data_IF_047693692117
#
_entry.id   IF_047693692117
#
_cell.length_a   1.000
_cell.length_b   1.000
_cell.length_c   1.000
_cell.angle_alpha   90.00
_cell.angle_beta   90.00
_cell.angle_gamma   90.00
#
_symmetry.space_group_name_H-M   'P 1'
#
loop_
_entity.id
_entity.type
_entity.pdbx_description
1 polymer ?
#
# COMPACT_ATOMS: atom_id res chain seq x y z
N UNK A 1 14.05 -13.68 -20.94
CA UNK A 1 15.45 -14.10 -20.65
C UNK A 1 15.85 -13.12 -20.14
N UNK A 2 16.42 -13.02 -18.87
CA UNK A 2 16.99 -12.06 -18.05
C UNK A 2 18.55 -12.26 -18.81
N UNK A 3 19.36 -10.55 -18.27
CA UNK A 3 20.77 -10.97 -18.33
C UNK A 3 20.93 -9.90 -17.00
N UNK A 4 21.90 -10.57 -16.63
CA UNK A 4 22.82 -9.38 -15.69
C UNK A 4 24.28 -9.04 -15.92
N UNK A 5 24.10 -7.75 -15.72
CA UNK A 5 25.86 -6.85 -16.02
C UNK A 5 26.10 -6.05 -14.59
N UNK A 6 27.49 -7.04 -14.31
CA UNK A 6 27.91 -6.16 -12.84
C UNK A 6 28.23 -4.29 -12.76
N UNK A 7 27.25 -4.01 -12.92
CA UNK A 7 26.91 -2.20 -13.82
C UNK A 7 25.95 -1.80 -12.75
N UNK A 8 25.74 -1.04 -11.53
CA UNK A 8 24.36 -1.01 -10.42
C UNK A 8 24.12 0.30 -11.45
N UNK A 9 22.86 0.33 -11.11
CA UNK A 9 21.92 1.40 -12.23
C UNK A 9 22.52 2.70 -11.58
N UNK A 10 22.74 2.84 -10.47
CA UNK A 10 23.13 4.10 -9.61
C UNK A 10 24.44 3.85 -8.33
N UNK A 11 24.91 4.80 -8.80
CA UNK A 11 26.54 4.70 -7.67
C UNK A 11 26.02 4.51 -6.24
N UNK A 12 26.30 3.39 -5.30
CA UNK A 12 26.22 3.65 -4.07
C UNK A 12 27.33 3.70 -3.53
N UNK A 13 27.75 4.67 -2.55
CA UNK A 13 28.75 4.70 -1.49
C UNK A 13 28.22 5.11 0.18
N UNK A 14 28.00 4.44 1.12
CA UNK A 14 28.00 4.87 1.97
C UNK A 14 29.18 5.67 2.62
N UNK A 15 29.27 6.51 3.47
CA UNK A 15 30.38 7.62 3.68
C UNK A 15 30.20 7.09 5.36
N UNK A 16 29.64 6.47 6.07
CA UNK A 16 29.06 6.61 7.64
C UNK A 16 28.61 5.36 7.78
N UNK A 17 28.96 4.11 8.00
CA UNK A 17 28.04 2.65 7.80
C UNK A 17 27.38 2.49 9.13
N UNK A 18 25.75 2.40 9.36
CA UNK A 18 24.76 2.74 10.40
C UNK A 18 23.95 1.58 10.29
N UNK A 19 23.90 0.17 10.91
CA UNK A 19 22.94 -0.90 10.96
C UNK A 19 21.75 0.08 11.41
N UNK A 20 21.47 0.46 12.02
CA UNK A 20 20.55 0.98 12.47
C UNK A 20 19.50 1.50 11.21
N UNK A 21 20.12 2.66 10.48
CA UNK A 21 19.55 2.78 9.32
C UNK A 21 19.46 1.71 8.52
N UNK A 22 20.42 0.53 8.46
CA UNK A 22 20.34 -0.47 7.46
C UNK A 22 19.06 -1.12 7.88
N UNK A 23 18.29 -1.27 9.22
CA UNK A 23 17.29 -1.98 9.21
C UNK A 23 16.15 -0.95 8.37
N UNK A 24 16.50 0.11 9.09
CA UNK A 24 14.87 0.75 8.54
C UNK A 24 15.23 0.65 6.74
N UNK A 25 16.30 0.23 6.18
CA UNK A 25 16.44 0.08 4.37
C UNK A 25 15.84 -1.31 4.18
N UNK A 26 15.29 -2.28 5.08
CA UNK A 26 14.92 -3.56 4.53
C UNK A 26 13.06 -3.00 4.26
N UNK A 27 12.48 -1.42 5.29
CA UNK A 27 11.19 -1.86 4.49
C UNK A 27 10.87 -1.35 2.72
N UNK A 28 12.13 -1.04 2.18
CA UNK A 28 12.33 -1.02 0.72
C UNK A 28 12.90 -2.20 -0.21
N UNK A 29 13.16 -2.74 0.70
CA UNK A 29 13.73 -4.66 0.02
C UNK A 29 12.52 -5.51 0.76
N UNK A 30 12.73 -5.73 1.67
CA UNK A 30 11.73 -6.78 1.64
C UNK A 30 10.25 -6.73 2.46
N UNK A 31 9.65 -5.18 2.70
CA UNK A 31 8.72 -4.80 3.02
C UNK A 31 7.54 -4.68 1.98
N UNK A 32 6.21 -4.28 2.12
CA UNK A 32 5.17 -4.47 1.67
C UNK A 32 4.97 -3.54 0.13
N UNK A 33 6.05 -2.48 0.77
CA UNK A 33 5.67 -1.42 -0.81
C UNK A 33 7.39 -1.43 -1.15
N UNK A 34 8.39 -2.49 -0.61
CA UNK A 34 9.49 -2.31 -1.53
C UNK A 34 9.45 -2.66 -2.78
N UNK A 35 11.03 -3.25 -3.15
CA UNK A 35 11.44 -3.08 -4.61
C UNK A 35 10.99 -4.35 -4.89
N UNK A 36 11.35 -5.36 -4.11
CA UNK A 36 11.03 -6.81 -4.51
C UNK A 36 9.34 -6.93 -4.88
N UNK A 37 8.37 -6.47 -4.19
CA UNK A 37 6.76 -6.58 -3.96
C UNK A 37 6.81 -5.42 -5.55
N UNK A 38 7.48 -4.49 -5.71
CA UNK A 38 7.08 -3.62 -7.35
C UNK A 38 7.16 -4.86 -8.00
N UNK A 39 8.64 -4.85 -8.28
CA UNK A 39 9.50 -6.12 -9.62
C UNK A 39 8.55 -6.99 -9.83
N UNK A 40 8.22 -8.08 -8.47
CA UNK A 40 7.22 -9.12 -8.77
C UNK A 40 5.82 -8.79 -9.30
N UNK A 41 5.21 -7.49 -8.89
CA UNK A 41 4.45 -6.86 -9.29
C UNK A 41 4.13 -6.90 -10.30
N UNK A 42 4.74 -6.04 -11.17
CA UNK A 42 4.75 -5.38 -12.44
C UNK A 42 5.04 -6.36 -13.74
N UNK A 43 6.02 -7.37 -13.25
CA UNK A 43 6.58 -8.96 -14.22
C UNK A 43 5.28 -9.64 -14.25
N UNK A 44 4.39 -9.68 -12.88
CA UNK A 44 3.06 -10.78 -13.25
C UNK A 44 2.25 -9.59 -13.82
N UNK A 45 1.73 -8.97 -13.45
CA UNK A 45 0.91 -8.22 -14.65
C UNK A 45 1.01 -7.87 -15.81
N UNK A 46 2.43 -7.55 -16.03
CA UNK A 46 2.93 -7.92 -17.31
C UNK A 46 1.70 -9.27 -18.38
N UNK A 47 1.40 -10.10 -17.90
CA UNK A 47 0.45 -11.32 -18.77
C UNK A 47 -0.84 -11.09 -18.55
N UNK A 48 -1.24 -9.63 -17.86
CA UNK A 48 -2.71 -9.32 -17.56
C UNK A 48 -3.21 -8.64 -18.54
N UNK A 49 -2.31 -8.18 -19.68
CA UNK A 49 -2.94 -7.17 -20.58
C UNK A 49 -2.44 -7.43 -22.02
N UNK A 50 -3.36 -7.57 -22.84
CA UNK A 50 -3.14 -7.79 -24.18
C UNK A 50 -2.75 -6.61 -25.49
N UNK A 51 -2.61 -5.29 -24.54
CA UNK A 51 -1.83 -4.40 -25.12
C UNK A 51 -0.26 -3.90 -25.25
N UNK A 52 0.24 -4.69 -25.93
CA UNK A 52 1.51 -5.13 -26.51
C UNK A 52 2.73 -3.68 -25.47
N UNK A 53 2.24 -2.37 -25.91
CA UNK A 53 2.97 -1.53 -25.14
C UNK A 53 2.58 -1.12 -23.85
N UNK A 54 1.71 -1.90 -22.91
CA UNK A 54 1.28 -1.54 -21.85
C UNK A 54 2.60 -3.04 -21.14
N UNK A 55 2.30 -4.08 -21.79
CA UNK A 55 2.97 -5.12 -21.58
C UNK A 55 4.50 -4.95 -21.51
N UNK A 56 4.78 -4.33 -22.50
CA UNK A 56 6.13 -3.81 -22.47
C UNK A 56 6.83 -2.92 -21.27
N UNK A 57 6.00 -1.98 -21.13
CA UNK A 57 6.18 -1.03 -20.30
C UNK A 57 6.25 -1.70 -18.78
N UNK A 58 5.23 -2.65 -18.49
CA UNK A 58 5.32 -3.10 -16.79
C UNK A 58 6.70 -4.28 -17.29
N UNK A 59 7.11 -4.79 -18.23
CA UNK A 59 8.41 -5.67 -17.84
C UNK A 59 9.70 -4.91 -18.02
N UNK A 60 9.31 -3.58 -18.72
CA UNK A 60 10.45 -2.61 -18.27
C UNK A 60 10.92 -2.11 -16.99
N UNK A 61 9.67 -1.70 -16.49
CA UNK A 61 9.42 -1.11 -15.08
C UNK A 61 9.96 -2.36 -14.04
N UNK A 62 9.39 -3.29 -14.16
CA UNK A 62 9.43 -4.82 -13.17
C UNK A 62 11.09 -5.28 -13.27
N UNK A 63 11.66 -4.84 -14.46
CA UNK A 63 13.09 -5.16 -14.60
C UNK A 63 14.22 -4.60 -13.77
N UNK A 64 13.34 -2.93 -14.36
CA UNK A 64 14.46 -1.67 -13.02
C UNK A 64 14.30 -1.75 -12.10
N UNK A 65 13.19 -2.49 -11.36
CA UNK A 65 12.76 -2.67 -10.23
C UNK A 65 13.64 -3.47 -9.38
N UNK A 66 14.36 -4.85 -10.35
CA UNK A 66 15.35 -5.64 -9.57
C UNK A 66 16.75 -4.81 -9.75
N UNK A 67 16.93 -3.92 -10.45
CA UNK A 67 17.90 -2.89 -10.30
C UNK A 67 17.83 -2.00 -8.87
N UNK A 68 16.74 -1.39 -8.88
CA UNK A 68 16.16 -0.67 -8.01
C UNK A 68 16.65 -2.09 -6.11
N UNK A 69 16.11 -2.83 -6.35
CA UNK A 69 16.53 -3.64 -5.09
C UNK A 69 17.64 -4.06 -4.89
N UNK A 70 18.73 -4.36 -5.80
CA UNK A 70 20.20 -4.24 -6.45
C UNK A 70 20.75 -2.98 -5.16
N UNK A 71 20.49 -1.50 -5.77
CA UNK A 71 20.79 -0.76 -5.49
C UNK A 71 20.53 -0.68 -3.68
N UNK A 72 19.44 -0.77 -3.29
CA UNK A 72 18.89 -1.08 -2.06
C UNK A 72 19.63 -2.29 -1.17
N UNK A 73 20.24 -3.31 -1.62
CA UNK A 73 20.98 -4.01 -1.54
C UNK A 73 22.37 -3.62 -1.15
N UNK A 74 22.56 -3.11 -1.88
CA UNK A 74 24.00 -2.34 -1.80
C UNK A 74 24.44 -1.44 -0.97
N UNK A 75 23.06 -0.42 -0.16
CA UNK A 75 23.11 0.32 0.83
C UNK A 75 23.45 -0.37 2.32
N UNK A 76 22.23 -1.38 2.45
CA UNK A 76 22.12 -2.64 3.14
C UNK A 76 23.28 -3.03 3.61
N UNK A 77 24.09 -3.68 2.86
CA UNK A 77 25.20 -4.17 2.81
C UNK A 77 26.77 -3.11 3.20
N UNK A 78 26.62 -1.76 2.63
CA UNK A 78 27.66 -0.73 3.01
C UNK A 78 27.64 -0.52 4.78
N UNK A 79 25.82 0.09 4.60
CA UNK A 79 25.47 0.42 6.14
C UNK A 79 26.10 -0.63 7.46
N UNK A 80 26.00 -1.99 6.80
CA UNK A 80 26.45 -3.06 7.96
C UNK A 80 27.50 -3.81 7.62
N UNK A 81 28.71 -3.17 6.85
CA UNK A 81 30.04 -3.43 6.84
C UNK A 81 30.99 -3.35 7.85
N UNK A 82 32.05 -4.18 8.23
CA UNK A 82 32.48 -3.98 9.81
C UNK A 82 32.12 -3.91 10.65
N UNK A 83 30.69 -5.04 10.42
CA UNK A 83 29.65 -5.04 11.55
C UNK A 83 30.72 -6.34 12.98
N UNK A 84 31.46 -7.25 12.27
CA UNK A 84 32.20 -8.15 13.26
C UNK A 84 32.90 -7.91 14.30
N UNK A 85 33.23 -6.22 14.09
CA UNK A 85 33.78 -5.56 15.51
C UNK A 85 33.05 -4.35 15.76
N UNK A 86 32.34 -3.67 15.32
CA UNK A 86 31.39 -2.82 15.69
C UNK A 86 29.82 -2.95 16.33
N UNK A 87 29.72 -3.90 15.69
CA UNK A 87 28.81 -4.46 16.07
C UNK A 87 28.94 -5.71 17.32
N UNK A 88 29.79 -5.35 17.72
CA UNK A 88 29.88 -6.33 19.26
C UNK A 88 30.12 -5.13 19.94
N UNK A 89 30.25 -4.11 19.78
CA UNK A 89 30.31 -3.07 21.02
C UNK A 89 28.91 -2.42 21.08
N UNK A 90 28.22 -3.04 19.88
CA UNK A 90 26.87 -2.23 19.93
C UNK A 90 26.11 -3.68 19.80
N UNK A 91 25.58 -4.03 20.56
CA UNK A 91 25.56 -5.82 20.95
C UNK A 91 23.86 -5.63 20.44
N UNK A 92 22.81 -4.81 20.64
CA UNK A 92 21.40 -4.87 20.82
C UNK A 92 21.09 -3.46 19.88
N UNK A 93 21.35 -3.12 18.73
CA UNK A 93 20.58 -2.24 18.22
C UNK A 93 19.50 -2.60 16.66
N UNK A 94 19.76 -3.75 16.34
CA UNK A 94 19.28 -4.86 15.37
C UNK A 94 20.01 -5.93 15.83
N UNK A 95 19.12 -6.99 16.20
CA UNK A 95 19.35 -8.31 16.84
C UNK A 95 19.19 -9.22 15.20
N UNK A 96 18.75 -8.43 14.56
CA UNK A 96 18.68 -9.39 12.73
C UNK A 96 19.65 -9.26 12.20
N UNK A 97 20.88 -8.36 12.42
CA UNK A 97 21.99 -8.16 11.66
C UNK A 97 23.06 -9.12 12.39
N UNK A 98 22.94 -9.02 14.10
CA UNK A 98 23.86 -9.20 14.93
C UNK A 98 24.02 -10.83 15.09
N UNK A 99 22.93 -11.71 14.18
CA UNK A 99 22.91 -12.64 14.39
C UNK A 99 22.21 -13.57 13.87
N UNK A 100 21.69 -12.66 12.62
CA UNK A 100 21.55 -13.47 11.18
C UNK A 100 22.59 -13.47 10.24
N UNK A 101 22.99 -11.91 10.27
CA UNK A 101 24.58 -11.64 9.67
C UNK A 101 24.13 -10.15 9.08
N UNK A 102 25.30 -9.35 8.46
CA UNK A 102 25.06 -8.37 8.25
C UNK A 102 24.41 -8.49 6.51
N UNK A 103 23.83 -7.33 5.84
CA UNK A 103 23.43 -7.53 4.81
C UNK A 103 22.42 -7.56 4.39
N UNK A 104 21.59 -7.39 3.07
CA UNK A 104 20.21 -7.64 2.84
C UNK A 104 19.27 -9.13 3.31
N UNK A 105 18.20 -8.38 3.65
CA UNK A 105 17.37 -10.25 4.12
C UNK A 105 15.33 -9.51 3.84
N UNK A 106 15.09 -10.85 3.69
CA UNK A 106 13.79 -10.95 2.93
C UNK A 106 12.73 -10.64 3.88
N UNK A 107 12.88 -9.41 4.70
CA UNK A 107 12.54 -8.93 6.11
C UNK A 107 12.04 -7.42 5.84
N UNK A 108 11.08 -6.70 6.64
CA UNK A 108 10.82 -5.90 6.83
C UNK A 108 11.73 -4.88 8.27
N UNK A 109 11.46 -4.04 8.55
CA UNK A 109 12.30 -3.38 9.83
C UNK A 109 12.16 -3.78 11.13
N UNK A 110 10.86 -3.87 10.57
CA UNK A 110 10.29 -5.51 12.21
C UNK A 110 10.80 -7.05 11.97
N UNK A 111 11.10 -7.51 10.96
CA UNK A 111 11.67 -8.54 11.09
C UNK A 111 10.00 -9.57 10.96
N UNK A 112 8.81 -8.93 9.98
CA UNK A 112 8.33 -9.88 9.69
C UNK A 112 8.62 -10.20 7.83
N UNK A 113 8.58 -11.06 7.67
CA UNK A 113 8.92 -11.69 6.46
C UNK A 113 7.97 -11.54 5.36
N UNK A 114 9.42 -11.00 4.02
CA UNK A 114 8.68 -10.67 2.60
C UNK A 114 7.41 -11.84 2.39
N UNK A 115 6.35 -11.22 1.80
CA UNK A 115 4.95 -12.47 1.72
C UNK A 115 4.36 -12.45 0.37
N UNK A 116 4.40 -13.16 -0.74
CA UNK A 116 3.74 -12.81 -1.98
C UNK A 116 2.58 -12.66 -1.58
N UNK A 117 1.47 -12.23 -0.53
CA UNK A 117 0.58 -11.72 -0.17
C UNK A 117 0.34 -10.12 -1.02
N UNK A 118 1.83 -9.37 -0.73
CA UNK A 118 2.02 -8.03 -0.89
C UNK A 118 1.62 -7.81 -2.48
N UNK A 119 2.29 -9.05 -2.90
CA UNK A 119 2.17 -8.96 -5.11
C UNK A 119 0.36 -8.73 -5.21
N UNK A 120 -0.01 -7.58 -5.76
CA UNK A 120 -1.12 -7.00 -5.88
C UNK A 120 -1.95 -7.14 -7.22
N UNK A 121 -2.05 -8.31 -7.23
CA UNK A 121 -2.33 -8.61 -9.05
C UNK A 121 -3.96 -8.99 -9.08
N UNK A 122 -4.36 -8.24 -10.28
CA UNK A 122 -5.84 -9.17 -10.13
C UNK A 122 -6.45 -9.02 -11.67
N UNK A 123 -5.66 -9.63 -12.45
CA UNK A 123 -5.71 -9.84 -13.93
C UNK A 123 -6.58 -8.88 -14.46
N UNK A 124 -6.88 -8.07 -14.24
CA UNK A 124 -7.21 -6.35 -15.16
C UNK A 124 -6.32 -5.76 -15.19
N UNK A 125 -5.94 -5.20 -16.20
CA UNK A 125 -4.96 -4.10 -16.64
C UNK A 125 -5.20 -2.64 -16.12
N UNK A 126 -6.51 -2.25 -16.20
CA UNK A 126 -7.04 -1.08 -15.60
C UNK A 126 -7.32 -1.31 -13.80
N UNK A 127 -7.80 -2.12 -13.54
CA UNK A 127 -7.31 -2.25 -11.89
C UNK A 127 -6.02 -2.36 -11.54
N UNK A 128 -5.18 -2.83 -12.41
CA UNK A 128 -3.85 -3.46 -12.08
C UNK A 128 -3.00 -2.42 -11.88
N UNK A 129 -3.16 -1.12 -12.98
CA UNK A 129 -2.85 -0.13 -13.35
C UNK A 129 -2.52 1.20 -12.10
N UNK A 130 -3.77 0.91 -11.00
CA UNK A 130 -4.30 1.84 -10.34
C UNK A 130 -3.61 1.29 -9.09
N UNK A 131 -3.34 -0.21 -8.90
CA UNK A 131 -3.10 -0.47 -7.67
C UNK A 131 -1.26 -0.25 -7.86
N UNK A 132 -0.62 -0.48 -9.06
CA UNK A 132 0.53 0.69 -9.45
C UNK A 132 1.16 1.45 -8.64
N UNK A 133 -0.01 2.96 -9.05
CA UNK A 133 -0.12 4.32 -8.78
C UNK A 133 -0.03 4.34 -7.26
N UNK A 134 -0.60 3.40 -6.92
CA UNK A 134 -0.91 3.16 -4.94
C UNK A 134 0.35 2.86 -4.43
N UNK A 135 1.07 1.71 -5.22
CA UNK A 135 2.28 1.23 -4.93
C UNK A 135 3.21 1.85 -4.91
N UNK A 136 3.31 2.94 -6.01
CA UNK A 136 4.94 3.45 -5.97
C UNK A 136 4.41 4.88 -5.43
N UNK A 137 3.33 5.20 -4.53
CA UNK A 137 2.74 6.20 -3.83
C UNK A 137 3.29 6.24 -2.71
N UNK A 138 2.93 4.92 -1.94
CA UNK A 138 3.73 3.80 -0.82
C UNK A 138 5.49 3.68 -0.53
N UNK A 139 6.07 3.65 -1.83
CA UNK A 139 7.27 3.22 -2.03
C UNK A 139 7.77 4.68 -1.94
N UNK A 140 7.25 5.96 -2.02
CA UNK A 140 7.67 7.18 -2.49
C UNK A 140 7.72 7.75 -0.81
N UNK A 141 6.32 7.50 -0.41
CA UNK A 141 6.75 7.88 1.39
C UNK A 141 7.50 7.11 2.32
N UNK A 142 7.94 5.70 1.46
CA UNK A 142 8.91 5.41 2.57
C UNK A 142 10.31 6.17 2.11
N UNK A 143 10.30 6.28 1.01
CA UNK A 143 11.49 6.61 0.74
C UNK A 143 12.11 8.17 0.81
N UNK A 144 10.90 9.06 1.12
CA UNK A 144 10.70 9.98 1.82
C UNK A 144 11.36 10.42 3.35
N UNK A 145 10.67 9.15 3.82
CA UNK A 145 10.89 9.05 5.33
C UNK A 145 12.79 8.77 5.26
N UNK A 146 12.87 7.55 4.70
CA UNK A 146 14.49 6.98 4.68
C UNK A 146 15.05 8.59 4.82
N UNK A 147 15.13 9.46 3.21
CA UNK A 147 15.73 10.49 3.26
C UNK A 147 16.01 11.27 4.24
N UNK A 148 14.98 11.43 4.73
CA UNK A 148 14.54 12.60 6.25
C UNK A 148 15.83 11.66 7.62
N UNK A 149 15.98 10.51 7.00
CA UNK A 149 16.97 9.58 8.35
C UNK A 149 17.93 9.55 7.94
N UNK A 150 18.83 10.16 6.53
CA UNK A 150 19.28 9.65 5.96
C UNK A 150 20.96 10.18 6.88
N UNK A 151 21.72 9.00 6.61
CA UNK A 151 22.85 9.35 8.00
C UNK A 151 24.46 9.88 7.14
N UNK A 152 24.35 10.20 5.95
CA UNK A 152 25.29 10.46 4.83
C UNK A 152 25.16 11.15 3.50
N UNK A 153 25.52 11.93 2.76
CA UNK A 153 25.30 12.51 1.74
C UNK A 153 24.98 11.31 0.60
N UNK A 154 26.13 10.36 0.62
CA UNK A 154 26.08 9.41 -0.63
C UNK A 154 24.87 8.44 -0.46
N UNK A 155 23.91 7.74 0.40
CA UNK A 155 23.04 7.45 1.20
C UNK A 155 21.90 7.91 0.79
N UNK A 156 21.88 9.70 0.98
CA UNK A 156 21.06 10.53 0.62
C UNK A 156 20.86 10.49 -1.05
N UNK A 157 21.92 10.58 -1.78
CA UNK A 157 22.02 10.48 -3.06
C UNK A 157 21.24 9.42 -3.78
N UNK A 158 21.68 8.26 -3.15
CA UNK A 158 21.17 6.76 -3.63
C UNK A 158 19.17 7.25 -3.79
N UNK A 159 18.80 7.26 -2.53
CA UNK A 159 17.64 7.26 -1.93
C UNK A 159 16.78 8.65 -2.93
N UNK A 160 17.20 9.67 -2.78
CA UNK A 160 16.79 10.42 -3.93
C UNK A 160 16.77 10.32 -5.29
N UNK A 161 17.65 9.12 -6.11
CA UNK A 161 17.54 8.72 -7.39
C UNK A 161 16.06 7.82 -7.09
N UNK A 162 16.19 6.85 -6.29
CA UNK A 162 15.03 6.09 -6.41
C UNK A 162 13.75 6.56 -6.22
N UNK A 163 13.62 7.55 -4.65
CA UNK A 163 12.17 8.19 -4.88
C UNK A 163 12.06 9.02 -6.10
N UNK A 164 12.97 9.76 -6.75
CA UNK A 164 12.93 9.77 -8.29
C UNK A 164 12.34 9.18 -9.42
N UNK A 165 12.93 8.02 -9.43
CA UNK A 165 11.79 7.25 -10.50
C UNK A 165 10.50 6.41 -10.10
N UNK A 166 10.25 6.26 -8.72
CA UNK A 166 8.66 6.33 -8.60
C UNK A 166 8.23 7.30 -8.79
N UNK A 167 8.28 8.29 -8.87
CA UNK A 167 7.61 9.62 -9.80
C UNK A 167 7.62 9.33 -10.75
N UNK A 168 8.13 8.68 -11.78
CA UNK A 168 8.62 8.86 -13.30
C UNK A 168 7.68 7.38 -13.53
N UNK A 169 7.53 6.41 -13.01
CA UNK A 169 6.67 4.91 -12.82
C UNK A 169 5.36 5.59 -12.29
N UNK A 170 5.12 6.37 -11.52
CA UNK A 170 3.63 6.47 -11.41
C UNK A 170 3.31 7.71 -12.43
N UNK A 171 3.94 8.23 -13.33
CA UNK A 171 3.43 9.23 -14.05
C UNK A 171 3.60 8.50 -15.66
N UNK A 172 4.22 7.11 -15.61
CA UNK A 172 3.91 6.09 -16.82
C UNK A 172 2.42 5.19 -16.39
N UNK A 173 2.34 4.66 -15.60
CA UNK A 173 1.16 4.46 -15.09
C UNK A 173 -0.46 5.28 -15.24
N UNK A 174 0.10 6.70 -15.01
CA UNK A 174 -0.88 7.61 -15.21
C UNK A 174 -1.25 7.55 -16.53
N UNK A 175 0.17 7.49 -17.35
CA UNK A 175 0.04 8.02 -18.69
C UNK A 175 -0.83 6.48 -19.84
N UNK A 176 -0.36 5.58 -19.03
CA UNK A 176 -1.55 4.41 -19.56
C UNK A 176 -3.14 4.43 -19.21
N UNK A 177 -3.10 4.61 -18.13
CA UNK A 177 -4.51 4.68 -17.69
C UNK A 177 -5.18 5.83 -18.59
N UNK A 178 -4.50 6.63 -18.85
CA UNK A 178 -5.28 7.59 -19.86
C UNK A 178 -5.05 7.87 -21.30
N UNK A 179 -3.93 6.82 -22.10
CA UNK A 179 -4.52 6.36 -23.17
C UNK A 179 -5.81 5.69 -23.13
N UNK A 180 -6.38 5.01 -22.14
CA UNK A 180 -7.13 4.03 -22.57
C UNK A 180 -8.52 4.89 -22.18
N UNK A 181 -8.20 6.30 -21.81
CA UNK A 181 -9.60 7.02 -21.20
C UNK A 181 -10.31 6.35 -19.71
N UNK A 182 -8.90 5.61 -19.30
CA UNK A 182 -9.42 5.41 -18.06
C UNK A 182 -8.82 5.65 -16.25
N UNK A 183 -8.58 6.97 -16.60
CA UNK A 183 -7.58 7.71 -15.53
C UNK A 183 -8.63 8.18 -14.27
N UNK A 184 -9.68 8.27 -15.05
CA UNK A 184 -10.45 9.51 -14.32
C UNK A 184 -11.85 8.51 -14.40
N UNK A 185 -12.43 7.33 -15.33
CA UNK A 185 -13.28 6.87 -15.36
C UNK A 185 -13.66 5.84 -13.80
N UNK A 186 -14.27 6.01 -12.90
CA UNK A 186 -14.60 5.07 -11.83
C UNK A 186 -15.14 3.49 -11.82
N UNK A 187 -15.25 2.88 -13.43
CA UNK A 187 -15.67 1.92 -13.66
C UNK A 187 -14.70 1.32 -14.35
N UNK A 188 -14.06 0.28 -13.75
CA UNK A 188 -13.34 -0.64 -14.15
C UNK A 188 -13.66 -2.18 -14.94
N UNK A 189 -14.76 -2.55 -14.69
CA UNK A 189 -15.83 -3.38 -14.79
C UNK A 189 -17.12 -2.97 -16.03
N UNK A 190 -18.07 -3.97 -16.44
CA UNK A 190 -19.20 -3.67 -17.44
C UNK A 190 -20.26 -3.70 -16.39
N UNK A 191 -20.41 -3.61 -15.03
CA UNK A 191 -21.07 -2.92 -14.58
C UNK A 191 -22.53 -1.82 -14.64
N UNK A 192 -23.30 -1.95 -14.94
CA UNK A 192 -24.68 -0.98 -15.59
C UNK A 192 -24.48 -0.45 -13.82
N UNK A 193 -24.02 1.00 -13.13
CA UNK A 193 -24.87 1.63 -12.29
C UNK A 193 -26.09 1.79 -11.88
N UNK A 194 -26.72 1.73 -10.95
CA UNK A 194 -27.90 2.06 -10.42
C UNK A 194 -28.07 3.88 -10.09
N UNK A 195 -28.85 4.08 -9.98
CA UNK A 195 -29.05 5.31 -9.57
C UNK A 195 -28.83 5.98 -8.40
N UNK A 196 -27.99 5.03 -7.26
CA UNK A 196 -27.04 5.04 -6.09
C UNK A 196 -25.50 5.46 -6.39
N UNK A 197 -25.81 5.35 -7.94
CA UNK A 197 -23.66 5.35 -7.95
C UNK A 197 -23.44 6.71 -7.19
N UNK A 198 -24.29 8.03 -7.49
CA UNK A 198 -23.62 9.18 -7.09
C UNK A 198 -24.35 9.25 -5.30
N UNK A 199 -24.81 8.36 -4.34
CA UNK A 199 -25.01 8.57 -3.13
C UNK A 199 -23.78 8.78 -2.46
N UNK A 200 -23.93 9.71 -1.42
CA UNK A 200 -22.78 10.16 -0.66
C UNK A 200 -23.58 9.64 1.29
N UNK A 201 -23.22 8.52 1.51
CA UNK A 201 -24.08 8.30 2.85
C UNK A 201 -23.23 9.24 3.91
N UNK A 202 -23.78 9.74 4.53
CA UNK A 202 -23.24 10.11 5.81
C UNK A 202 -23.25 9.11 7.04
N UNK A 203 -22.62 8.85 7.60
CA UNK A 203 -22.14 7.52 8.45
C UNK A 203 -21.89 8.09 10.24
N UNK A 204 -21.23 8.63 9.84
CA UNK A 204 -21.31 9.77 10.93
C UNK A 204 -22.28 10.16 12.33
N UNK A 205 -22.44 10.24 13.18
CA UNK A 205 -23.42 10.97 14.24
C UNK A 205 -22.50 11.55 15.33
N UNK A 206 -21.85 12.59 15.12
CA UNK A 206 -21.02 13.45 16.17
C UNK A 206 -21.35 14.44 16.15
N UNK A 207 -20.94 15.63 17.09
CA UNK A 207 -21.75 16.70 17.63
C UNK A 207 -20.82 17.98 16.55
N UNK A 208 -20.02 17.40 15.89
CA UNK A 208 -18.99 18.42 14.50
C UNK A 208 -20.24 19.17 13.57
N UNK A 209 -20.04 19.67 13.11
CA UNK A 209 -20.37 19.84 11.54
C UNK A 209 -19.72 18.99 10.81
N UNK A 210 -20.47 18.13 9.82
CA UNK A 210 -19.97 17.42 8.82
C UNK A 210 -19.30 18.33 7.67
N UNK A 211 -18.37 18.09 7.55
CA UNK A 211 -17.14 18.77 6.08
C UNK A 211 -17.46 18.34 4.75
N UNK A 212 -18.05 19.55 4.04
CA UNK A 212 -18.75 19.03 2.78
C UNK A 212 -18.08 19.93 2.23
N UNK A 213 -17.31 19.09 0.64
CA UNK A 213 -16.65 19.17 -0.59
C UNK A 213 -17.15 18.75 -2.00
N UNK A 214 -16.21 19.07 -2.70
CA UNK A 214 -16.69 18.13 -4.37
C UNK A 214 -16.96 16.22 -4.38
N UNK A 215 -16.18 15.91 -3.16
CA UNK A 215 -16.81 14.79 -2.83
C UNK A 215 -17.85 14.07 -2.22
N UNK A 216 -18.73 15.02 -1.82
CA UNK A 216 -19.74 14.48 -0.80
C UNK A 216 -20.52 15.25 -1.09
N UNK A 217 -20.71 16.92 -1.64
CA UNK A 217 -21.82 17.39 -2.09
C UNK A 217 -22.68 17.92 -3.68
N UNK A 218 -23.44 18.34 -3.61
CA UNK A 218 -24.26 18.62 -4.94
C UNK A 218 -23.14 19.24 -5.82
N UNK A 219 -23.62 19.13 -7.10
CA UNK A 219 -24.14 18.24 -7.57
C UNK A 219 -23.85 17.07 -8.21
N UNK A 220 -22.54 16.93 -7.72
CA UNK A 220 -21.69 15.80 -8.17
C UNK A 220 -22.38 14.38 -7.15
N UNK A 221 -22.07 14.98 -6.05
CA UNK A 221 -23.44 13.78 -5.26
C UNK A 221 -24.20 14.16 -4.03
N UNK A 222 -25.68 13.62 -3.96
CA UNK A 222 -26.75 13.43 -3.24
C UNK A 222 -25.95 13.07 -1.94
N UNK A 223 -26.34 13.73 -1.05
CA UNK A 223 -26.23 14.02 0.41
C UNK A 223 -26.77 13.13 1.08
N UNK A 224 -27.05 12.61 1.73
CA UNK A 224 -27.34 11.56 2.62
C UNK A 224 -27.24 11.57 4.23
N UNK A 225 -27.70 12.59 5.10
CA UNK A 225 -26.85 13.34 5.88
C UNK A 225 -27.58 12.10 7.44
N UNK A 226 -28.59 11.77 7.30
CA UNK A 226 -29.49 10.24 8.01
C UNK A 226 -29.45 8.97 6.94
N UNK A 227 -28.82 8.27 7.37
CA UNK A 227 -28.79 6.92 6.20
C UNK A 227 -30.24 6.23 6.95
N UNK A 228 -29.92 6.02 8.15
CA UNK A 228 -31.47 5.30 8.86
C UNK A 228 -32.52 5.87 8.64
N UNK A 229 -32.59 6.82 8.93
CA UNK A 229 -34.13 7.50 8.15
C UNK A 229 -34.66 7.62 6.82
N UNK A 230 -33.31 7.75 6.45
CA UNK A 230 -33.74 7.43 4.67
C UNK A 230 -34.12 6.13 4.51
N UNK A 231 -33.16 5.06 4.66
CA UNK A 231 -34.02 3.67 4.51
C UNK A 231 -35.22 3.30 5.36
N UNK A 232 -35.64 3.92 6.36
CA UNK A 232 -36.74 4.14 7.09
C UNK A 232 -37.89 4.59 6.15
N UNK A 233 -37.90 5.68 5.44
CA UNK A 233 -38.35 6.08 4.71
C UNK A 233 -38.82 5.29 3.35
N UNK A 234 -37.85 4.72 2.71
CA UNK A 234 -37.86 4.13 1.21
C UNK A 234 -38.76 3.27 1.83
N UNK A 235 -38.31 2.34 2.76
CA UNK A 235 -38.72 0.76 3.20
C UNK A 235 -40.01 1.05 3.70
N UNK A 236 -40.90 2.10 4.55
CA UNK A 236 -42.21 2.47 4.96
C UNK A 236 -42.87 2.85 3.84
N UNK A 237 -41.98 3.33 2.53
CA UNK A 237 -43.37 3.82 1.09
C UNK A 237 -43.26 2.39 0.74
N UNK A 238 -42.51 1.22 0.33
CA UNK A 238 -42.85 0.44 0.37
C UNK A 238 -43.73 -1.30 1.40
N UNK A 239 -44.06 -0.83 2.21
CA UNK A 239 -45.15 -1.07 3.45
C UNK A 239 -46.42 -1.50 3.04
N UNK A 240 -46.37 -0.47 1.83
CA UNK A 240 -48.14 -1.11 1.44
C UNK A 240 -48.60 -2.38 0.92
N UNK A 241 -46.67 -3.06 0.95
CA UNK A 241 -47.04 -4.80 0.61
C UNK A 241 -47.08 -5.89 1.43
N UNK A 242 -45.79 -5.92 2.33
CA UNK A 242 -45.53 -7.16 3.10
C UNK A 242 -44.94 -6.59 4.57
N UNK A 243 -45.49 -6.58 5.85
CA UNK A 243 -44.90 -6.13 6.84
C UNK A 243 -44.67 -7.45 7.37
N UNK A 244 -43.02 -7.90 7.84
CA UNK A 244 -42.69 -9.02 8.30
C UNK A 244 -42.44 -7.91 9.83
N UNK A 245 -43.00 -8.43 10.49
CA UNK A 245 -43.28 -7.65 12.32
C UNK A 245 -42.18 -8.46 12.91
N UNK A 246 -41.08 -7.74 13.17
CA UNK A 246 -39.90 -8.09 14.54
C UNK A 246 -40.17 -8.06 15.52
N UNK A 247 -40.67 -9.02 16.13
CA UNK A 247 -41.04 -8.78 17.58
C UNK A 247 -39.66 -8.23 18.48
N UNK A 248 -39.72 -7.30 19.15
CA UNK A 248 -39.25 -6.95 20.03
C UNK A 248 -39.43 -8.30 21.18
N UNK A 249 -38.29 -8.98 21.58
CA UNK A 249 -38.42 -9.66 22.87
C UNK A 249 -38.06 -8.56 23.91
N UNK A 250 -38.90 -8.43 25.10
CA UNK A 250 -38.60 -7.70 26.05
C UNK A 250 -37.38 -8.45 26.85
N UNK A 251 -36.28 -7.98 27.88
CA UNK A 251 -35.64 -8.40 28.50
C UNK A 251 -36.61 -9.03 29.91
N UNK A 252 -36.18 -10.31 30.43
CA UNK A 252 -37.33 -11.49 31.53
C UNK A 252 -36.59 -10.21 32.61
N UNK A 253 -37.61 -10.04 33.51
CA UNK A 253 -36.87 -9.85 34.93
C UNK A 253 -36.38 -10.84 35.88
N UNK A 254 -35.31 -11.09 36.16
CA UNK A 254 -34.92 -12.10 37.35
C UNK A 254 -35.56 -12.07 38.78
N UNK A 255 -36.35 -12.85 38.96
CA UNK A 255 -36.93 -13.11 40.82
C UNK A 255 -35.59 -13.32 41.68
N UNK A 256 -35.14 -12.74 42.64
CA UNK A 256 -34.70 -13.34 43.99
C UNK A 256 -34.99 -14.58 44.51
N UNK A 257 -34.34 -15.90 44.17
CA UNK A 257 -34.60 -16.59 45.03
C UNK A 257 -33.83 -16.54 46.51
N UNK A 258 -34.89 -16.79 47.93
CA UNK A 258 -34.26 -16.57 49.34
C UNK A 258 -34.62 -18.42 49.68
N UNK A 259 -33.85 -19.04 49.90
CA UNK A 259 -34.43 -20.02 51.34
C UNK A 259 -33.01 -19.80 52.00
N UNK A 260 -33.61 -20.01 53.42
CA UNK A 260 -32.71 -20.60 54.45
C UNK A 260 -32.35 -21.67 54.97
N UNK A 261 -31.61 -21.97 55.55
CA UNK A 261 -31.29 -22.93 56.40
C UNK A 261 -32.05 -24.39 56.74
N UNK A 262 -31.58 -25.41 56.50
CA UNK A 262 -31.52 -26.46 58.39
C UNK A 262 -29.59 -26.81 58.03
#
# INVERSE_FOLDING_TARGET
MFIHKPVLLHEVRVETPDPVFAEKLLEQFGGATGELTAALTYLTQSFHTEDPGIRDMLQDIGTEELGHLEVVAMLIEQHTKGGSERLRDAAYRSTLFAIRGPGAHLVDSKGSFWDARYVNEGGYVVRDLRANIAAEAGALATYEALIAMSPDDGSLAALRHLATREVAHTQMFMTALKSMNKLDDPLFGELKPDETVNVYYNMSSGNGADERGPWNSEPAFKYVADPLQNEMREHAGQAGGNAIRMQQTQPGGAKPSGSSSR
#
